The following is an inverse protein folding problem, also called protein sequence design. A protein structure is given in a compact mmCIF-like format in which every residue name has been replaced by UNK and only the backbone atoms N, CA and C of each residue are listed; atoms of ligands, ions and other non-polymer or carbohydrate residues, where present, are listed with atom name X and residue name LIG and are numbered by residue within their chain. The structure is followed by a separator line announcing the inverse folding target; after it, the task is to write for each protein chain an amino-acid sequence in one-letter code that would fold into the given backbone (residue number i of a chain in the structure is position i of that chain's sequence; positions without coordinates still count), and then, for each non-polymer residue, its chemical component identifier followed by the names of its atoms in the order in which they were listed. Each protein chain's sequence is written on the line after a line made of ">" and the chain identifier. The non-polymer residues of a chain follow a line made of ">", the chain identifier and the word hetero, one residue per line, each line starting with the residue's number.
data_IF_520514609499
#
_entry.id   IF_520514609499
#
_cell.length_a   1.000
_cell.length_b   1.000
_cell.length_c   1.000
_cell.angle_alpha   90.00
_cell.angle_beta   90.00
_cell.angle_gamma   90.00
#
_symmetry.space_group_name_H-M   'P 1'
#
loop_
_entity.id
_entity.type
_entity.pdbx_description
1 polymer ?
#
# COMPACT_ATOMS: atom_id res chain seq x y z
N UNK A 1 17.56 7.74 -11.98
CA UNK A 1 18.51 9.10 -12.52
C UNK A 1 17.30 10.15 -11.80
N UNK A 2 17.40 10.33 -9.92
CA UNK A 2 16.95 10.93 -9.22
C UNK A 2 17.76 12.33 -10.21
N UNK A 3 17.19 13.68 -10.73
CA UNK A 3 17.98 14.80 -10.93
C UNK A 3 18.32 15.61 -9.95
N UNK A 4 19.37 15.89 -9.68
CA UNK A 4 19.87 16.63 -8.55
C UNK A 4 19.61 18.82 -9.85
N UNK A 5 18.30 18.58 -9.75
CA UNK A 5 18.11 19.52 -9.82
C UNK A 5 18.56 21.15 -9.42
N UNK A 6 19.60 21.91 -9.54
CA UNK A 6 19.38 22.94 -9.41
C UNK A 6 19.67 23.77 -10.79
N UNK A 7 18.44 23.76 -11.23
CA UNK A 7 18.83 25.16 -12.24
C UNK A 7 16.89 25.33 -12.79
N UNK A 8 16.41 26.28 -12.70
CA UNK A 8 15.36 26.82 -13.87
C UNK A 8 14.01 26.74 -13.14
N UNK A 9 13.31 26.99 -12.31
CA UNK A 9 11.79 27.00 -12.37
C UNK A 9 11.00 25.90 -12.57
N UNK A 10 10.91 24.44 -12.47
CA UNK A 10 10.27 23.41 -12.97
C UNK A 10 10.57 22.93 -11.53
N UNK A 11 9.89 22.69 -10.52
CA UNK A 11 10.24 21.55 -9.15
C UNK A 11 9.83 20.39 -9.94
N UNK A 12 10.94 19.88 -9.47
CA UNK A 12 10.35 18.02 -9.95
C UNK A 12 9.32 16.95 -9.43
N UNK A 13 8.92 16.62 -10.34
CA UNK A 13 7.69 15.72 -10.26
C UNK A 13 7.00 15.56 -8.45
N UNK A 14 6.57 15.92 -8.53
CA UNK A 14 6.05 15.36 -6.62
C UNK A 14 5.91 14.20 -6.30
N UNK A 15 5.82 13.41 -7.56
CA UNK A 15 5.78 11.38 -6.59
C UNK A 15 6.87 10.95 -7.54
N UNK A 16 7.62 10.06 -7.43
CA UNK A 16 8.15 9.45 -7.83
C UNK A 16 7.65 7.65 -8.13
N UNK A 17 7.39 7.43 -9.16
CA UNK A 17 7.06 5.69 -9.91
C UNK A 17 7.94 5.04 -9.74
N UNK A 18 8.19 3.78 -9.24
CA UNK A 18 8.98 2.68 -9.26
C UNK A 18 8.52 1.13 -9.05
N UNK A 19 8.88 0.69 -10.40
CA UNK A 19 8.28 -0.60 -10.42
C UNK A 19 9.65 -1.56 -9.36
N UNK A 20 9.10 -2.39 -8.70
CA UNK A 20 9.58 -3.54 -7.93
C UNK A 20 10.38 -4.27 -8.95
N UNK A 21 11.16 -4.72 -8.44
CA UNK A 21 12.53 -5.77 -9.14
C UNK A 21 12.63 -7.00 -8.36
N UNK A 22 12.37 -8.28 -8.47
CA UNK A 22 12.12 -9.36 -7.57
C UNK A 22 14.10 -9.43 -6.92
N UNK A 23 14.22 -9.66 -6.28
CA UNK A 23 15.52 -10.33 -5.53
C UNK A 23 16.47 -10.87 -6.02
N UNK A 24 15.52 -11.78 -6.88
CA UNK A 24 16.38 -12.69 -7.90
C UNK A 24 16.59 -12.34 -9.39
N UNK A 25 16.68 -11.17 -9.33
CA UNK A 25 17.99 -10.55 -10.68
C UNK A 25 19.02 -10.13 -10.38
N UNK A 26 19.91 -10.04 -10.93
CA UNK A 26 21.88 -10.23 -10.72
C UNK A 26 22.14 -8.70 -9.92
N UNK A 27 22.84 -9.36 -8.48
CA UNK A 27 22.90 -8.61 -7.76
C UNK A 27 23.44 -6.43 -7.82
N UNK A 28 23.10 -6.25 -8.77
CA UNK A 28 22.97 -4.79 -9.30
C UNK A 28 22.04 -3.55 -9.17
N UNK A 29 21.03 -4.59 -9.28
CA UNK A 29 19.36 -3.99 -9.42
C UNK A 29 19.20 -3.44 -8.12
N UNK A 30 19.50 -4.41 -6.54
CA UNK A 30 19.15 -3.79 -5.23
C UNK A 30 19.63 -2.61 -4.31
N UNK A 31 20.99 -2.28 -5.30
CA UNK A 31 21.91 -1.28 -5.01
C UNK A 31 21.07 -0.03 -5.24
N UNK A 32 20.65 0.31 -6.15
CA UNK A 32 19.73 1.49 -6.73
C UNK A 32 18.35 1.59 -5.89
N UNK A 33 17.77 0.37 -5.42
CA UNK A 33 16.82 0.59 -4.36
C UNK A 33 17.41 1.35 -3.02
N UNK A 34 18.55 1.31 -2.92
CA UNK A 34 19.25 1.99 -1.66
C UNK A 34 19.28 3.35 -2.08
N UNK A 35 19.64 4.20 -2.81
CA UNK A 35 19.53 5.53 -3.48
C UNK A 35 17.97 5.91 -3.27
N UNK A 36 17.15 5.09 -3.94
CA UNK A 36 15.96 5.32 -4.51
C UNK A 36 15.29 5.70 -2.66
N UNK A 37 15.47 4.83 -1.59
CA UNK A 37 14.85 5.42 -0.69
C UNK A 37 15.81 6.69 0.40
N UNK A 38 16.45 6.22 0.01
CA UNK A 38 18.06 7.51 0.62
C UNK A 38 17.65 8.98 -0.21
N UNK A 39 16.99 8.81 -1.14
CA UNK A 39 16.86 10.24 -2.02
C UNK A 39 15.57 10.16 -2.17
N UNK A 40 14.54 9.85 -2.54
CA UNK A 40 13.22 9.36 -3.00
C UNK A 40 12.37 9.28 -1.81
N UNK A 41 12.83 8.73 -0.53
CA UNK A 41 11.38 8.29 0.54
C UNK A 41 10.70 9.52 0.33
N UNK A 42 10.83 10.95 -0.08
CA UNK A 42 9.90 12.02 0.33
C UNK A 42 8.50 11.61 0.08
N UNK A 43 8.53 11.09 -0.92
CA UNK A 43 6.76 10.78 -2.20
C UNK A 43 6.69 9.51 -2.99
N UNK A 44 7.21 8.37 -2.83
CA UNK A 44 7.62 7.14 -3.57
C UNK A 44 5.99 6.64 -3.62
N UNK A 45 5.34 6.05 -5.04
CA UNK A 45 5.07 5.16 -5.20
C UNK A 45 5.40 3.81 -6.00
N UNK A 46 5.01 3.09 -5.19
CA UNK A 46 6.33 1.89 -5.48
C UNK A 46 5.28 0.69 -5.80
N UNK A 47 5.28 -0.18 -7.29
CA UNK A 47 4.39 -1.07 -7.59
C UNK A 47 5.18 -2.46 -7.58
N UNK A 48 5.15 -3.55 -6.57
CA UNK A 48 5.53 -4.81 -6.67
C UNK A 48 4.53 -5.18 -8.23
N UNK A 49 4.77 -5.00 -9.27
CA UNK A 49 4.42 -5.46 -10.24
C UNK A 49 5.08 -6.52 -10.86
N UNK A 50 5.02 -7.61 -10.44
CA UNK A 50 5.07 -8.99 -11.00
C UNK A 50 5.91 -8.95 -12.73
N UNK A 51 6.99 -9.34 -12.76
CA UNK A 51 6.99 -9.03 -14.62
C UNK A 51 6.26 -9.96 -15.40
N UNK A 52 5.53 -10.65 -15.27
CA UNK A 52 4.65 -11.30 -15.64
C UNK A 52 3.26 -10.85 -16.15
N UNK A 53 2.79 -9.51 -15.35
CA UNK A 53 1.20 -9.24 -15.03
C UNK A 53 1.29 -7.65 -15.77
N UNK A 54 2.63 -7.49 -15.60
CA UNK A 54 2.40 -5.36 -16.14
C UNK A 54 1.98 -5.10 -17.69
N UNK A 55 2.11 -6.37 -18.52
CA UNK A 55 1.90 -6.61 -19.88
C UNK A 55 0.38 -6.55 -20.04
N UNK A 56 -0.37 -7.22 -19.00
CA UNK A 56 -1.25 -7.67 -19.10
C UNK A 56 -2.65 -7.16 -18.32
N UNK A 57 -2.02 -6.31 -17.41
CA UNK A 57 -2.86 -5.54 -16.36
C UNK A 57 -3.43 -4.14 -16.99
N UNK A 58 -3.39 -3.89 -17.73
CA UNK A 58 -4.33 -2.73 -18.59
C UNK A 58 -4.76 -3.53 -20.05
N UNK A 59 -4.79 -4.30 -20.21
CA UNK A 59 -5.56 -4.99 -21.67
C UNK A 59 -7.09 -4.61 -21.99
N UNK A 60 -7.52 -4.41 -23.02
CA UNK A 60 -8.71 -3.88 -22.99
C UNK A 60 -10.10 -4.71 -22.43
N UNK A 61 -10.81 -4.21 -22.13
CA UNK A 61 -12.17 -4.79 -21.27
C UNK A 61 -12.34 -5.60 -22.21
N UNK A 62 -12.82 -6.93 -21.98
CA UNK A 62 -13.05 -8.16 -23.25
C UNK A 62 -15.12 -7.94 -22.33
N UNK A 63 -16.19 -7.99 -23.63
CA UNK A 63 -17.85 -7.96 -22.82
C UNK A 63 -18.15 -9.24 -22.19
N UNK A 64 -17.07 -10.19 -21.46
CA UNK A 64 -17.29 -11.45 -21.14
C UNK A 64 -16.33 -11.18 -19.64
N UNK A 65 -16.21 -10.51 -19.45
CA UNK A 65 -14.82 -10.30 -18.32
C UNK A 65 -15.81 -10.12 -16.91
N UNK A 66 -16.15 -10.54 -15.79
CA UNK A 66 -16.74 -10.43 -14.37
C UNK A 66 -15.64 -8.92 -14.01
N UNK A 67 -16.84 -8.53 -13.24
CA UNK A 67 -16.71 -7.04 -12.97
C UNK A 67 -15.50 -7.04 -11.97
N UNK A 68 -14.27 -6.12 -12.23
CA UNK A 68 -13.32 -6.51 -11.67
C UNK A 68 -13.06 -5.12 -10.95
N UNK A 69 -12.77 -5.00 -9.04
CA UNK A 69 -12.51 -4.65 -8.32
C UNK A 69 -10.86 -4.52 -7.98
N UNK A 70 -11.28 -2.82 -7.49
CA UNK A 70 -9.79 -2.37 -6.84
C UNK A 70 -10.26 -2.34 -5.64
N UNK A 71 -8.97 -3.29 -4.52
CA UNK A 71 -9.22 -2.84 -3.14
C UNK A 71 -8.13 -2.13 -2.60
N UNK A 72 -9.03 -1.21 -1.72
CA UNK A 72 -7.79 -0.43 -1.14
C UNK A 72 -7.99 -1.12 0.24
N UNK A 73 -6.54 -1.65 0.81
CA UNK A 73 -6.08 -1.50 2.14
C UNK A 73 -5.63 -0.26 2.64
N UNK A 74 -6.39 0.53 3.81
CA UNK A 74 -6.07 1.75 4.16
C UNK A 74 -5.72 1.22 5.74
N UNK A 75 -4.21 1.49 5.81
CA UNK A 75 -3.70 0.75 7.23
C UNK A 75 -2.71 1.50 7.94
N UNK A 76 -2.69 2.96 7.59
CA UNK A 76 -1.74 3.69 8.21
C UNK A 76 -2.17 5.08 8.40
N UNK A 77 -1.59 5.79 9.29
CA UNK A 77 -1.87 7.37 9.82
C UNK A 77 -1.41 8.06 7.97
N UNK A 78 -0.87 7.82 7.38
CA UNK A 78 -0.33 7.93 6.21
C UNK A 78 -1.41 9.20 4.96
N UNK A 79 -2.46 9.45 6.12
CA UNK A 79 -3.96 10.11 5.59
C UNK A 79 -4.27 9.55 4.33
N UNK A 80 -5.15 10.24 3.22
CA UNK A 80 -5.85 9.74 2.16
C UNK A 80 -5.16 9.19 1.05
N UNK A 81 -3.79 9.47 0.89
CA UNK A 81 -2.99 8.83 -0.26
C UNK A 81 -3.52 7.96 -0.60
N UNK A 82 -4.00 6.20 -0.43
CA UNK A 82 -4.67 5.68 -0.89
C UNK A 82 -5.16 5.47 -1.75
N UNK A 83 -6.66 6.56 -1.13
CA UNK A 83 -8.10 7.05 -1.19
C UNK A 83 -7.69 7.74 -2.83
N UNK A 84 -6.81 8.98 -2.42
CA UNK A 84 -6.42 9.85 -3.67
C UNK A 84 -6.29 9.16 -4.68
N UNK A 85 -5.16 8.10 -4.74
CA UNK A 85 -4.91 7.57 -5.89
C UNK A 85 -5.94 6.60 -6.57
N UNK A 86 -6.36 6.06 -5.77
CA UNK A 86 -7.68 5.08 -6.24
C UNK A 86 -8.73 6.04 -7.13
N UNK A 87 -8.98 7.01 -6.38
CA UNK A 87 -10.05 8.51 -6.93
C UNK A 87 -9.44 8.43 -8.60
N UNK A 88 -7.81 8.77 -8.19
CA UNK A 88 -6.94 9.32 -10.01
C UNK A 88 -7.14 7.84 -10.95
N UNK A 89 -7.10 6.60 -10.10
CA UNK A 89 -7.27 5.81 -11.09
C UNK A 89 -8.73 5.63 -11.81
N UNK A 90 -9.74 5.64 -11.17
CA UNK A 90 -11.09 5.41 -11.10
C UNK A 90 -12.02 6.96 -12.14
N UNK A 91 -10.74 7.63 -12.61
CA UNK A 91 -10.90 8.68 -13.71
C UNK A 91 -10.09 8.40 -15.15
N UNK A 92 -9.85 7.44 -14.90
CA UNK A 92 -8.99 6.91 -16.27
C UNK A 92 -9.48 5.72 -16.73
N UNK A 93 -9.77 5.64 -17.99
CA UNK A 93 -11.17 5.42 -19.08
C UNK A 93 -10.83 3.64 -18.78
N UNK A 94 -9.28 3.60 -18.65
CA UNK A 94 -8.92 1.99 -18.31
C UNK A 94 -9.63 1.17 -17.24
N UNK A 95 -9.41 1.79 -15.91
CA UNK A 95 -10.05 1.32 -15.10
C UNK A 95 -11.14 1.76 -14.03
N UNK A 96 -12.03 2.57 -14.69
CA UNK A 96 -13.02 3.74 -14.55
C UNK A 96 -14.50 2.71 -14.58
N UNK A 97 -14.24 1.57 -15.05
CA UNK A 97 -15.23 0.46 -14.59
C UNK A 97 -15.39 -0.84 -13.65
N UNK A 98 -13.91 -0.57 -13.19
CA UNK A 98 -13.38 -1.28 -11.68
C UNK A 98 -14.65 -1.16 -10.47
N UNK A 99 -15.00 -1.55 -10.09
CA UNK A 99 -15.64 -1.31 -8.38
C UNK A 99 -14.43 -1.13 -7.28
N UNK A 100 -14.66 -0.23 -6.59
CA UNK A 100 -13.89 -0.02 -5.45
C UNK A 100 -14.45 -0.20 -4.31
N UNK A 101 -13.43 -1.09 -3.25
CA UNK A 101 -13.48 -1.93 -2.22
C UNK A 101 -12.84 -1.03 -1.17
N UNK A 102 -12.90 -0.42 0.61
CA UNK A 102 -12.26 -0.42 0.93
C UNK A 102 -12.16 -0.88 1.99
N UNK A 103 -10.85 -1.12 3.21
CA UNK A 103 -10.96 -1.85 4.03
C UNK A 103 -9.90 -1.18 4.71
N UNK A 104 -10.31 -0.77 5.72
CA UNK A 104 -9.82 0.17 7.27
C UNK A 104 -9.01 -0.79 8.27
N UNK A 105 -8.54 -0.37 8.24
CA UNK A 105 -7.07 -1.46 9.01
C UNK A 105 -7.60 -0.37 10.45
N UNK A 106 -7.56 -1.37 11.94
CA UNK A 106 -7.68 -0.74 13.09
C UNK A 106 -6.72 -1.66 13.98
N UNK A 107 -5.92 -1.42 14.75
CA UNK A 107 -5.44 -2.33 15.54
C UNK A 107 -6.69 -2.32 16.66
N UNK A 108 -6.81 -3.34 17.42
CA UNK A 108 -8.03 -3.23 18.49
C UNK A 108 -7.84 -2.67 19.70
N UNK A 109 -6.42 -2.05 19.85
CA UNK A 109 -6.23 -1.08 20.93
C UNK A 109 -6.45 0.08 21.02
N UNK A 110 -6.11 0.87 19.18
CA UNK A 110 -6.43 2.00 19.00
C UNK A 110 -7.68 2.42 18.49
N UNK A 111 -9.44 1.12 18.19
CA UNK A 111 -10.61 1.15 18.62
C UNK A 111 -10.84 1.31 19.65
N UNK A 112 -10.00 0.67 20.93
CA UNK A 112 -10.89 0.89 22.20
C UNK A 112 -10.45 2.21 22.71
N UNK A 113 -9.18 2.76 22.10
CA UNK A 113 -8.97 4.09 22.89
C UNK A 113 -9.51 5.18 21.84
N UNK A 114 -10.55 4.90 21.16
CA UNK A 114 -11.59 5.89 20.11
C UNK A 114 -12.67 5.63 21.17
N UNK A 115 -13.06 4.57 21.62
CA UNK A 115 -13.96 4.19 22.68
C UNK A 115 -15.23 3.97 21.66
N UNK A 116 -14.94 3.73 20.55
CA UNK A 116 -16.30 3.26 19.60
C UNK A 116 -15.91 1.69 18.82
N UNK A 117 -17.33 1.48 18.85
CA UNK A 117 -17.35 0.42 18.32
C UNK A 117 -16.95 -0.17 16.95
N UNK A 118 -17.02 -1.56 16.20
CA UNK A 118 -16.60 -1.33 14.70
C UNK A 118 -17.51 -0.55 13.70
N UNK A 119 -18.66 -0.54 14.23
CA UNK A 119 -19.77 -0.09 13.26
C UNK A 119 -19.72 1.62 13.23
N UNK A 120 -19.76 2.07 14.50
CA UNK A 120 -19.22 3.57 14.13
C UNK A 120 -18.29 3.94 13.53
N UNK A 121 -16.99 3.34 13.37
CA UNK A 121 -15.95 3.71 12.87
C UNK A 121 -16.34 3.22 10.97
N UNK A 122 -16.78 2.58 11.05
CA UNK A 122 -17.55 1.88 9.37
C UNK A 122 -17.94 3.16 8.98
N UNK A 123 -19.05 3.50 9.83
CA UNK A 123 -20.24 4.50 9.47
C UNK A 123 -19.23 6.00 8.94
N UNK A 124 -18.79 6.45 10.24
CA UNK A 124 -17.59 7.76 9.91
C UNK A 124 -16.61 7.20 8.40
N UNK A 125 -16.38 5.96 8.21
CA UNK A 125 -15.91 5.96 7.06
C UNK A 125 -16.29 6.03 5.85
N UNK A 126 -17.54 5.45 5.79
CA UNK A 126 -18.56 5.50 4.90
C UNK A 126 -18.89 6.91 4.60
N UNK A 127 -18.86 7.99 5.91
CA UNK A 127 -19.24 9.34 5.55
C UNK A 127 -18.06 10.12 4.79
N UNK A 128 -16.97 10.00 5.47
CA UNK A 128 -15.87 10.46 4.49
C UNK A 128 -15.80 10.22 3.35
N UNK A 129 -15.46 9.12 2.50
CA UNK A 129 -15.48 8.67 1.49
C UNK A 129 -16.65 9.16 0.68
N UNK A 130 -17.66 9.72 1.32
CA UNK A 130 -19.07 10.51 0.09
C UNK A 130 -18.32 11.81 0.13
N UNK A 131 -17.83 12.58 1.27
CA UNK A 131 -17.09 13.81 0.86
C UNK A 131 -15.75 13.46 0.12
N UNK A 132 -14.52 12.57 0.11
CA UNK A 132 -14.04 12.61 -0.67
C UNK A 132 -13.99 12.02 -2.16
N UNK A 133 -15.53 11.85 -1.98
CA UNK A 133 -16.25 11.17 -3.45
C UNK A 133 -15.77 10.41 -4.19
N UNK A 134 -15.24 9.19 -3.37
CA UNK A 134 -14.43 7.37 -3.99
C UNK A 134 -16.11 7.17 -3.53
N UNK A 135 -16.73 6.33 -5.11
CA UNK A 135 -17.67 5.98 -4.58
C UNK A 135 -17.21 3.87 -4.72
N UNK A 136 -16.93 3.51 -2.76
CA UNK A 136 -17.11 2.63 -2.85
C UNK A 136 -17.76 1.58 -2.86
N UNK A 137 -18.05 0.65 -3.48
CA UNK A 137 -19.32 -0.52 -3.61
C UNK A 137 -19.34 -1.13 -1.88
N UNK A 138 -18.17 -1.46 -1.68
CA UNK A 138 -18.04 -2.11 -0.28
C UNK A 138 -16.96 -1.20 0.80
N UNK A 139 -17.66 -1.10 1.91
CA UNK A 139 -16.63 -0.87 3.69
C UNK A 139 -16.36 -1.83 4.05
N UNK A 140 -15.49 -1.74 4.63
CA UNK A 140 -15.26 -2.79 5.80
C UNK A 140 -14.21 -2.19 6.95
N UNK A 141 -14.44 -2.20 8.06
CA UNK A 141 -13.11 -2.13 9.19
C UNK A 141 -12.20 -3.67 9.75
N UNK A 142 -11.41 -3.74 8.94
CA UNK A 142 -10.84 -5.08 9.97
C UNK A 142 -10.10 -4.53 11.06
N UNK A 143 -10.43 -5.16 11.71
CA UNK A 143 -9.57 -5.36 13.43
C UNK A 143 -9.39 -6.88 13.72
N UNK A 144 -7.99 -6.77 13.87
CA UNK A 144 -7.50 -7.64 14.31
C UNK A 144 -6.50 -7.58 16.02
N UNK A 145 -6.30 -9.44 16.23
CA UNK A 145 -6.06 -9.63 17.52
C UNK A 145 -4.77 -8.43 17.59
N UNK A 146 -4.95 -8.37 19.05
CA UNK A 146 -3.62 -7.95 19.63
C UNK A 146 -2.36 -8.79 19.48
N UNK A 147 -1.02 -8.19 19.36
CA UNK A 147 0.27 -8.88 19.38
C UNK A 147 0.65 -8.99 20.71
N UNK A 148 1.01 -10.12 21.26
CA UNK A 148 1.37 -10.70 22.25
C UNK A 148 2.34 -9.36 23.17
N UNK A 149 1.99 -9.41 24.60
CA UNK A 149 3.11 -8.93 25.59
C UNK A 149 4.72 -9.28 26.04
N UNK A 150 5.45 -8.63 25.50
CA UNK A 150 6.28 -9.36 25.67
C UNK A 150 7.61 -9.29 24.21
N UNK A 151 6.75 -9.14 23.10
CA UNK A 151 7.69 -9.10 22.07
C UNK A 151 8.37 -7.88 22.15
N UNK A 152 9.71 -8.51 21.62
CA UNK A 152 10.35 -6.63 20.93
C UNK A 152 9.45 -6.37 19.94
N UNK A 153 9.95 -4.65 19.19
CA UNK A 153 9.39 -3.97 18.43
C UNK A 153 9.15 -4.48 17.12
N UNK A 154 10.57 -5.64 17.05
CA UNK A 154 10.78 -5.72 15.29
C UNK A 154 9.56 -7.48 15.66
N UNK A 155 9.91 -8.22 16.24
CA UNK A 155 8.81 -9.37 16.46
C UNK A 155 7.31 -9.13 16.38
N UNK A 156 7.06 -8.14 16.76
CA UNK A 156 5.06 -6.81 16.78
C UNK A 156 5.43 -6.47 15.31
N UNK A 157 6.21 -5.84 15.11
CA UNK A 157 5.78 -5.41 13.27
C UNK A 157 5.58 -6.81 12.35
N UNK A 158 6.31 -7.63 12.30
CA UNK A 158 6.66 -9.54 11.76
C UNK A 158 5.20 -9.27 11.93
N UNK A 159 4.58 -9.74 13.07
CA UNK A 159 3.55 -10.20 13.50
C UNK A 159 2.30 -9.35 12.71
N UNK A 160 2.46 -8.19 12.83
CA UNK A 160 1.55 -7.23 12.34
C UNK A 160 1.38 -7.48 11.02
N UNK A 161 2.58 -7.40 10.27
CA UNK A 161 2.51 -7.80 8.78
C UNK A 161 1.81 -9.40 8.39
N UNK A 162 2.29 -9.67 9.26
CA UNK A 162 1.67 -11.76 8.65
C UNK A 162 0.15 -11.18 8.66
N UNK A 163 -0.40 -10.80 10.00
CA UNK A 163 -1.57 -11.15 10.15
C UNK A 163 -2.40 -9.65 8.58
N UNK A 164 -1.59 -8.80 8.73
CA UNK A 164 -2.28 -7.84 7.47
C UNK A 164 -1.94 -8.59 6.36
N UNK A 165 -1.21 -9.47 6.18
CA UNK A 165 -1.23 -10.19 4.68
C UNK A 165 -2.42 -11.05 4.64
N UNK A 166 -2.43 -12.23 5.91
CA UNK A 166 -3.28 -13.04 5.81
C UNK A 166 -5.48 -12.27 5.69
N UNK A 167 -5.59 -11.09 6.52
CA UNK A 167 -6.53 -10.34 6.04
C UNK A 167 -6.47 -10.19 4.56
N UNK A 168 -5.98 -9.25 4.27
CA UNK A 168 -5.18 -9.12 2.63
C UNK A 168 -5.93 -10.44 1.77
N UNK A 169 -5.61 -11.78 2.53
CA UNK A 169 -5.44 -12.88 1.34
C UNK A 169 -7.10 -13.20 1.29
N UNK A 170 -7.16 -13.24 2.65
CA UNK A 170 -8.67 -13.81 3.10
C UNK A 170 -10.34 -13.16 2.34
N UNK A 171 -9.50 -11.84 1.87
CA UNK A 171 -10.89 -10.74 1.42
C UNK A 171 -10.53 -10.62 0.09
N UNK A 172 -9.30 -10.99 -0.66
CA UNK A 172 -9.10 -10.97 -2.17
C UNK A 172 -10.09 -11.93 -2.78
N UNK A 173 -10.94 -11.09 -4.03
CA UNK A 173 -10.98 -12.13 -4.75
C UNK A 173 -10.70 -12.75 -5.95
N UNK A 174 -11.46 -13.43 -6.96
CA UNK A 174 -10.65 -13.65 -8.31
C UNK A 174 -11.13 -12.34 -9.48
N UNK A 175 -11.81 -11.09 -8.72
CA UNK A 175 -11.89 -10.30 -9.23
C UNK A 175 -11.26 -9.22 -8.87
N UNK A 176 -10.31 -9.49 -8.27
CA UNK A 176 -9.94 -7.92 -7.63
C UNK A 176 -8.25 -8.02 -8.34
N UNK A 177 -8.75 -6.87 -9.31
CA UNK A 177 -7.35 -6.50 -10.14
C UNK A 177 -6.36 -5.84 -9.89
N UNK A 178 -6.72 -5.37 -8.86
CA UNK A 178 -5.12 -4.20 -8.38
C UNK A 178 -5.61 -4.26 -6.70
N UNK A 179 -4.79 -4.36 -6.04
CA UNK A 179 -4.92 -3.88 -4.33
C UNK A 179 -3.76 -2.66 -4.09
N UNK A 180 -4.43 -1.93 -3.60
CA UNK A 180 -3.37 -0.34 -3.02
C UNK A 180 -3.75 -0.68 -1.70
N UNK A 181 -2.28 -0.57 -1.27
CA UNK A 181 -1.91 -0.08 0.38
C UNK A 181 -0.97 0.33 0.77
N UNK A 182 -0.48 1.01 2.01
CA UNK A 182 0.57 1.98 2.23
C UNK A 182 1.87 0.44 2.23
N UNK A 183 3.08 1.20 1.97
CA UNK A 183 3.98 1.02 1.93
C UNK A 183 4.80 0.43 3.57
N UNK A 184 5.49 -0.77 4.25
CA UNK A 184 5.54 -0.57 5.60
C UNK A 184 7.06 0.22 5.80
N UNK A 185 7.35 1.10 6.39
CA UNK A 185 8.32 1.72 6.29
C UNK A 185 9.51 0.70 6.92
N UNK A 186 10.64 0.77 6.57
CA UNK A 186 11.82 0.25 6.93
C UNK A 186 12.45 0.30 7.86
N UNK A 187 12.74 -0.83 8.94
CA UNK A 187 13.25 -0.75 9.81
C UNK A 187 14.73 0.15 10.33
N UNK A 188 15.22 0.50 10.94
CA UNK A 188 16.81 0.21 11.42
C UNK A 188 17.42 -0.51 10.56
N UNK A 189 17.22 -1.98 10.83
CA UNK A 189 17.82 -3.20 10.43
C UNK A 189 17.62 -3.59 8.97
N UNK A 190 16.31 -2.86 7.94
CA UNK A 190 16.04 -3.01 6.66
C UNK A 190 16.89 -2.11 6.64
N UNK A 191 17.63 -0.82 6.67
CA UNK A 191 18.23 0.15 6.50
C UNK A 191 19.60 -0.16 6.51
N UNK A 192 20.24 -1.42 7.62
CA UNK A 192 21.66 -2.13 7.48
C UNK A 192 21.70 -2.59 6.24
N UNK A 193 20.93 -3.43 6.13
CA UNK A 193 20.37 -4.92 5.31
C UNK A 193 19.24 -4.90 4.08
N UNK A 194 19.74 -4.28 3.34
CA UNK A 194 18.27 -3.51 2.01
C UNK A 194 17.99 -4.71 1.60
N UNK A 195 18.45 -5.92 0.95
CA UNK A 195 17.58 -6.97 0.81
C UNK A 195 16.98 -8.14 1.44
N UNK A 196 16.84 -7.97 2.81
CA UNK A 196 16.06 -8.60 3.57
C UNK A 196 14.50 -7.62 3.34
N UNK A 197 14.56 -6.21 3.75
CA UNK A 197 13.30 -5.79 2.98
C UNK A 197 13.23 -6.06 1.67
N UNK A 198 13.48 -6.23 0.71
CA UNK A 198 12.55 -6.99 -0.39
C UNK A 198 12.19 -8.11 -0.03
N UNK A 199 12.61 -9.16 0.76
CA UNK A 199 11.93 -10.29 1.34
C UNK A 199 11.09 -9.98 1.75
N UNK A 200 10.89 -9.33 2.53
CA UNK A 200 9.64 -8.34 3.63
C UNK A 200 8.30 -8.70 2.83
N UNK A 201 8.45 -7.39 1.61
CA UNK A 201 8.19 -6.95 1.14
C UNK A 201 7.12 -8.53 0.37
N UNK A 202 8.15 -9.14 -0.46
CA UNK A 202 7.64 -10.52 -1.01
C UNK A 202 6.34 -10.97 -0.20
N UNK A 203 7.18 -11.42 1.20
CA UNK A 203 6.21 -11.78 2.35
C UNK A 203 4.81 -11.39 2.53
N UNK A 204 4.75 -10.01 2.51
CA UNK A 204 3.42 -9.43 2.74
C UNK A 204 2.75 -9.12 1.51
N UNK A 205 3.08 -9.59 0.53
CA UNK A 205 2.40 -9.81 -1.06
C UNK A 205 2.04 -11.05 -1.12
N UNK A 206 2.62 -11.85 -0.67
CA UNK A 206 2.28 -13.53 -1.05
C UNK A 206 1.13 -14.09 -1.06
N UNK A 207 0.49 -14.15 -2.46
CA UNK A 207 -1.11 -14.75 -2.46
C UNK A 207 -1.48 -13.75 -3.18
N UNK A 208 -1.40 -12.30 -3.22
CA UNK A 208 -2.05 -11.09 -3.66
C UNK A 208 -1.69 -10.98 -5.31
N UNK A 209 -2.91 -9.94 -5.58
CA UNK A 209 -2.76 -9.61 -6.95
C UNK A 209 -1.81 -8.92 -6.96
N UNK A 210 -1.44 -7.78 -8.35
CA UNK A 210 -0.98 -7.24 -8.41
C UNK A 210 -0.57 -5.95 -7.01
N UNK A 211 0.02 -5.38 -6.35
CA UNK A 211 -0.22 -4.58 -5.39
C UNK A 211 0.77 -3.36 -5.64
N UNK A 212 -0.02 -2.00 -5.35
CA UNK A 212 0.65 -0.90 -5.21
C UNK A 212 0.66 -0.65 -4.01
N UNK A 213 1.92 0.03 -3.89
CA UNK A 213 2.43 0.19 -2.33
C UNK A 213 2.76 1.63 -2.30
N UNK A 214 1.54 2.72 -1.60
CA UNK A 214 1.64 4.02 -1.41
C UNK A 214 2.11 4.80 -0.17
N UNK A 215 3.41 5.26 -0.34
CA UNK A 215 3.71 6.11 0.84
C UNK A 215 3.50 7.48 1.02
N UNK A 216 3.44 8.37 1.65
CA UNK A 216 3.71 10.05 2.12
C UNK A 216 5.07 9.91 2.84
N UNK A 217 6.24 10.46 2.08
CA UNK A 217 7.10 10.76 2.87
C UNK A 217 7.04 11.98 3.78
N UNK A 218 5.81 12.53 4.08
CA UNK A 218 5.29 13.47 4.86
C UNK A 218 5.75 12.43 6.64
N UNK A 219 5.57 11.51 6.46
CA UNK A 219 6.22 10.55 7.66
C UNK A 219 7.65 10.79 8.15
N UNK A 220 7.56 11.60 9.50
CA UNK A 220 8.85 11.65 10.05
C UNK A 220 8.99 10.30 10.83
N UNK A 221 9.97 9.36 10.04
CA UNK A 221 10.50 8.22 11.10
C UNK A 221 10.75 8.23 12.18
N UNK A 222 9.35 8.21 12.83
CA UNK A 222 9.59 8.10 14.38
C UNK A 222 10.27 6.97 14.70
N UNK A 223 11.64 7.38 14.31
CA UNK A 223 12.39 6.27 15.24
C UNK A 223 11.93 6.06 16.88
N UNK A 224 11.38 5.00 17.19
CA UNK A 224 11.12 4.95 18.66
C UNK A 224 12.57 4.68 18.96
N UNK A 225 13.44 5.20 19.86
CA UNK A 225 14.29 4.94 20.38
C UNK A 225 14.15 3.88 21.60
#
# INVERSE_FOLDING_TARGET
>A
MIPTAQSSSLEPLNVVLSAYLPTHLPIYLPACLLTYFAASLPRCLGLPLRHSDASTFLSTPSAQRAPETIDIWWVSHDGALPLTIAHLLTIHEALSHCAIRVFMWIEQREAAAIGSDVASIETRVRHFLRIFRLRAKHVEVVSLARTPLGETAEARALHKEAQLNEAMVSRTTASTLLLITNLTAPSALHLAQPLTYGDVLEAACAGLPPVLFVCDGAGELHYVD
#
